data_IF_855305643301
#
_entry.id   IF_855305643301
#
_cell.length_a   1.000
_cell.length_b   1.000
_cell.length_c   1.000
_cell.angle_alpha   90.00
_cell.angle_beta   90.00
_cell.angle_gamma   90.00
#
_symmetry.space_group_name_H-M   'P 1'
#
loop_
_entity.id
_entity.type
_entity.pdbx_description
1 polymer ?
#
# COMPACT_ATOMS: atom_id res chain seq x y z
N UNK A 1 -13.41 16.72 41.00
CA UNK A 1 -12.16 17.48 40.60
C UNK A 1 -10.72 16.66 41.08
N UNK A 2 -10.08 16.27 42.32
CA UNK A 2 -9.08 15.29 42.19
C UNK A 2 -8.47 15.06 40.91
N UNK A 3 -9.08 13.96 40.97
CA UNK A 3 -9.07 13.20 39.66
C UNK A 3 -8.97 13.81 37.98
N UNK A 4 -9.70 15.22 38.01
CA UNK A 4 -9.45 15.52 36.80
C UNK A 4 -7.78 16.40 37.17
N UNK A 5 -7.15 16.68 37.86
CA UNK A 5 -5.96 17.59 38.25
C UNK A 5 -4.90 16.46 38.05
N UNK A 6 -5.15 14.90 38.58
CA UNK A 6 -3.55 14.39 38.65
C UNK A 6 -3.77 13.47 37.06
N UNK A 7 -4.86 13.68 36.33
CA UNK A 7 -5.25 13.20 35.10
C UNK A 7 -3.96 13.77 34.05
N UNK A 8 -4.31 15.67 34.26
CA UNK A 8 -3.93 16.65 33.73
C UNK A 8 -2.55 16.80 34.08
N UNK A 9 -1.96 16.49 35.43
CA UNK A 9 -0.44 16.90 35.74
C UNK A 9 0.04 15.70 35.35
N UNK A 10 -0.17 14.24 35.21
CA UNK A 10 0.28 12.80 33.88
C UNK A 10 0.57 13.22 33.12
N UNK A 11 -0.93 14.18 32.34
CA UNK A 11 -0.68 14.24 31.18
C UNK A 11 0.88 15.24 30.85
N UNK A 12 0.91 16.51 31.31
CA UNK A 12 1.85 17.18 31.51
C UNK A 12 3.59 16.89 31.48
N UNK A 13 3.35 15.80 32.41
CA UNK A 13 4.56 15.17 32.64
C UNK A 13 5.06 14.38 31.55
N UNK A 14 4.26 13.49 30.95
CA UNK A 14 4.58 12.57 30.11
C UNK A 14 4.81 13.36 28.97
N UNK A 15 3.80 14.61 28.44
CA UNK A 15 4.16 15.55 27.26
C UNK A 15 5.87 16.24 28.11
N UNK A 16 6.44 16.40 28.46
CA UNK A 16 7.63 17.01 29.36
C UNK A 16 8.92 15.66 28.48
N UNK A 17 8.33 14.99 29.00
CA UNK A 17 9.66 13.33 28.44
C UNK A 17 9.21 12.98 27.37
N UNK A 18 8.26 13.27 26.61
CA UNK A 18 8.51 12.90 24.89
C UNK A 18 8.17 14.32 24.40
N UNK A 19 8.64 15.03 24.46
CA UNK A 19 8.67 16.46 23.62
C UNK A 19 9.21 16.66 22.32
N UNK A 20 10.62 16.09 22.68
CA UNK A 20 11.23 16.25 21.35
C UNK A 20 11.31 15.24 19.99
N UNK A 21 10.66 14.28 20.61
CA UNK A 21 10.31 13.13 19.78
C UNK A 21 8.53 13.53 18.90
N UNK A 22 7.61 13.87 20.18
CA UNK A 22 6.40 15.00 19.42
C UNK A 22 6.56 15.83 18.52
N UNK A 23 7.82 16.53 18.37
CA UNK A 23 8.01 18.10 18.25
C UNK A 23 8.94 17.30 16.60
N UNK A 24 9.40 16.59 16.44
CA UNK A 24 10.13 15.74 15.02
C UNK A 24 9.04 15.29 14.30
N UNK A 25 8.09 14.48 14.90
CA UNK A 25 7.20 13.30 14.74
C UNK A 25 6.44 14.55 13.56
N UNK A 26 5.84 15.96 14.34
CA UNK A 26 4.62 17.12 13.91
C UNK A 26 6.07 17.60 12.84
N UNK A 27 7.29 17.97 12.85
CA UNK A 27 7.75 18.44 12.04
C UNK A 27 7.71 17.55 10.52
N UNK A 28 8.06 16.07 10.92
CA UNK A 28 8.16 15.67 9.88
C UNK A 28 6.75 15.44 8.76
N UNK A 29 5.66 15.23 9.40
CA UNK A 29 4.30 15.28 9.08
C UNK A 29 3.92 16.45 8.42
N UNK A 30 4.55 17.50 8.99
CA UNK A 30 4.28 18.74 8.20
C UNK A 30 5.09 18.86 6.55
N UNK A 31 6.35 18.44 6.71
CA UNK A 31 7.07 18.11 5.65
C UNK A 31 6.35 17.23 4.33
N UNK A 32 6.06 16.12 4.85
CA UNK A 32 5.15 15.15 4.31
C UNK A 32 3.89 16.38 3.52
N UNK A 33 3.07 16.84 4.44
CA UNK A 33 2.06 17.50 3.90
C UNK A 33 1.99 18.89 3.07
N UNK A 34 3.88 19.56 3.51
CA UNK A 34 3.73 20.70 2.51
C UNK A 34 4.63 20.03 1.18
N UNK A 35 5.15 18.89 1.34
CA UNK A 35 5.83 18.68 0.04
C UNK A 35 5.25 17.84 -1.22
N UNK A 36 4.07 17.28 -0.10
CA UNK A 36 3.15 16.11 -0.87
C UNK A 36 1.57 16.11 -0.95
N UNK A 37 1.50 17.57 -0.95
CA UNK A 37 0.12 18.32 -0.42
C UNK A 37 -0.65 17.95 -2.03
N UNK A 38 0.48 18.56 -3.07
CA UNK A 38 -0.30 18.21 -4.67
C UNK A 38 -0.34 16.86 -4.63
N UNK A 39 0.44 16.16 -4.61
CA UNK A 39 -0.03 15.00 -5.46
C UNK A 39 -0.69 14.04 -4.45
N UNK A 40 -1.00 14.28 -3.24
CA UNK A 40 -1.94 13.71 -2.73
C UNK A 40 -3.40 14.01 -2.63
N UNK A 41 -3.38 15.46 -3.31
CA UNK A 41 -4.48 15.75 -4.17
C UNK A 41 -5.07 15.44 -5.27
N UNK A 42 -4.20 15.42 -6.17
CA UNK A 42 -4.52 14.33 -7.04
C UNK A 42 -4.81 13.11 -7.07
N UNK A 43 -3.83 12.34 -6.09
CA UNK A 43 -4.44 11.04 -5.94
C UNK A 43 -5.99 11.19 -5.40
N UNK A 44 -6.29 11.58 -4.13
CA UNK A 44 -7.36 11.93 -3.94
C UNK A 44 -9.07 12.10 -5.14
N UNK A 45 -8.43 12.91 -5.46
CA UNK A 45 -9.38 12.97 -6.60
C UNK A 45 -9.38 12.01 -7.29
N UNK A 46 -8.40 11.60 -8.14
CA UNK A 46 -8.93 10.61 -8.82
C UNK A 46 -9.40 9.18 -8.47
N UNK A 47 -9.09 8.84 -6.67
CA UNK A 47 -9.50 7.97 -6.20
C UNK A 47 -11.14 7.81 -6.22
N UNK A 48 -11.83 9.18 -6.25
CA UNK A 48 -12.79 9.59 -6.52
C UNK A 48 -13.62 9.10 -7.73
N UNK A 49 -12.63 8.67 -8.08
CA UNK A 49 -13.24 9.41 -10.08
C UNK A 49 -13.02 7.86 -10.81
N UNK A 50 -11.64 6.80 -10.47
CA UNK A 50 -11.50 5.57 -11.38
C UNK A 50 -11.67 4.93 -9.92
N UNK A 51 -11.88 3.64 -10.68
CA UNK A 51 -11.79 1.71 -9.96
C UNK A 51 -10.14 1.73 -9.60
N UNK A 52 -9.20 2.53 -10.63
CA UNK A 52 -7.95 1.88 -10.20
C UNK A 52 -7.08 2.45 -8.99
N UNK A 53 -7.60 3.69 -8.41
CA UNK A 53 -7.12 4.21 -7.07
C UNK A 53 -7.95 4.33 -6.35
N UNK A 54 -9.14 3.47 -6.33
CA UNK A 54 -10.22 3.60 -5.46
C UNK A 54 -9.91 2.69 -3.79
N UNK A 55 -8.71 1.79 -4.22
CA UNK A 55 -8.10 1.79 -2.78
C UNK A 55 -7.29 2.48 -1.80
N UNK A 56 -7.35 3.51 -2.70
CA UNK A 56 -6.09 4.37 -1.78
C UNK A 56 -6.89 4.92 -0.67
N UNK A 57 -8.38 5.34 -0.68
CA UNK A 57 -9.27 5.98 -0.01
C UNK A 57 -9.22 5.07 1.75
N UNK A 58 -9.14 3.98 1.50
CA UNK A 58 -8.60 2.73 2.82
C UNK A 58 -7.68 2.88 3.31
N UNK A 59 -6.38 3.28 2.97
CA UNK A 59 -5.22 3.01 2.97
C UNK A 59 -5.05 4.02 4.61
N UNK A 60 -4.95 5.84 4.52
CA UNK A 60 -4.89 5.66 5.36
C UNK A 60 -5.50 5.35 7.28
N UNK A 61 -6.75 4.67 6.75
CA UNK A 61 -7.40 4.63 7.58
C UNK A 61 -6.48 2.98 8.51
N UNK A 62 -6.28 2.24 7.23
CA UNK A 62 -5.18 0.86 7.81
C UNK A 62 -4.15 1.25 7.98
N UNK A 63 -3.46 2.23 7.93
CA UNK A 63 -1.95 2.68 8.39
C UNK A 63 -2.10 3.24 10.06
N UNK A 64 -3.36 4.48 9.94
CA UNK A 64 -3.75 4.82 11.62
C UNK A 64 -3.80 4.10 12.16
N UNK A 65 -4.75 2.46 11.96
CA UNK A 65 -5.32 1.57 12.98
C UNK A 65 -3.90 1.10 13.56
N UNK A 66 -2.93 0.39 12.62
CA UNK A 66 -1.73 -0.49 12.60
C UNK A 66 -0.98 -0.12 13.80
N UNK A 67 -1.21 1.73 13.11
CA UNK A 67 0.14 2.13 14.22
C UNK A 67 -0.32 2.42 15.18
N UNK A 68 -1.54 2.99 15.72
CA UNK A 68 -2.10 3.35 16.65
C UNK A 68 -2.04 1.51 17.92
N UNK A 69 -2.49 0.94 17.22
CA UNK A 69 -1.53 -0.79 17.48
C UNK A 69 -0.58 -0.77 18.12
N UNK A 70 0.39 -0.31 17.76
CA UNK A 70 1.58 -0.31 17.93
C UNK A 70 1.93 0.92 18.74
N UNK A 71 1.43 1.54 19.25
CA UNK A 71 1.56 2.43 20.85
C UNK A 71 2.28 2.34 21.56
N UNK A 72 1.84 1.12 22.24
CA UNK A 72 2.08 0.85 23.67
C UNK A 72 3.68 0.16 23.42
N UNK A 73 4.66 -0.32 22.21
CA UNK A 73 5.61 -0.94 21.95
C UNK A 73 6.06 0.28 21.38
N UNK A 74 5.52 0.84 20.65
CA UNK A 74 6.05 3.21 20.46
C UNK A 74 6.67 3.57 21.79
N UNK A 75 6.42 3.18 22.86
CA UNK A 75 6.04 3.75 24.12
C UNK A 75 7.34 3.20 24.82
N UNK A 76 7.50 2.15 24.72
CA UNK A 76 7.70 1.02 25.75
C UNK A 76 9.55 1.77 24.66
N UNK A 77 9.69 1.43 23.47
CA UNK A 77 10.91 1.47 22.40
C UNK A 77 11.61 2.73 23.28
N UNK A 78 10.64 4.25 22.94
CA UNK A 78 10.75 5.35 23.65
C UNK A 78 11.53 5.76 25.04
N UNK A 79 10.87 4.75 25.83
CA UNK A 79 11.35 4.69 27.27
C UNK A 79 12.82 3.98 27.70
N UNK A 80 13.22 2.70 26.55
CA UNK A 80 14.52 1.99 26.76
C UNK A 80 14.86 2.71 25.83
N UNK A 81 15.03 3.71 24.22
CA UNK A 81 16.12 4.27 24.01
C UNK A 81 16.39 5.64 25.07
N UNK A 82 15.61 5.92 26.17
CA UNK A 82 16.65 7.63 27.02
C UNK A 82 16.98 6.74 27.82
N UNK A 83 17.14 5.39 28.08
CA UNK A 83 18.11 4.95 29.25
C UNK A 83 19.12 4.06 28.95
N UNK A 84 19.01 3.45 27.54
CA UNK A 84 20.14 1.93 26.94
C UNK A 84 20.79 3.06 25.78
N UNK A 85 20.36 4.37 25.20
CA UNK A 85 21.31 4.62 24.05
C UNK A 85 22.83 4.78 24.12
N UNK A 86 23.52 3.73 23.39
CA UNK A 86 24.78 3.81 23.21
C UNK A 86 24.96 5.12 21.52
N UNK A 87 26.25 5.97 21.86
CA UNK A 87 26.29 7.34 21.20
C UNK A 87 26.43 6.52 19.75
N UNK A 88 26.74 5.99 19.83
CA UNK A 88 27.59 4.72 18.61
C UNK A 88 25.96 4.36 17.50
N UNK A 89 25.36 3.81 18.49
CA UNK A 89 23.93 3.22 17.74
C UNK A 89 22.81 4.80 17.23
N UNK A 90 23.28 5.59 18.08
CA UNK A 90 22.38 6.65 17.70
C UNK A 90 22.55 7.29 16.13
N UNK A 91 24.26 7.53 16.40
CA UNK A 91 24.81 8.31 15.16
C UNK A 91 24.21 7.27 13.90
N UNK A 92 24.96 5.69 14.30
CA UNK A 92 24.57 4.79 13.32
C UNK A 92 22.97 4.88 12.59
N UNK A 93 22.14 4.84 13.49
CA UNK A 93 20.51 4.77 13.06
C UNK A 93 20.91 6.57 12.32
N UNK A 94 21.03 7.69 12.80
CA UNK A 94 21.05 8.83 12.22
C UNK A 94 21.42 8.85 10.93
N UNK A 95 22.36 8.04 10.89
CA UNK A 95 23.31 8.36 9.43
C UNK A 95 22.65 7.45 8.67
N UNK A 96 21.99 6.44 8.84
CA UNK A 96 20.79 5.38 7.77
C UNK A 96 19.54 6.13 7.80
N UNK A 97 19.52 6.55 8.55
CA UNK A 97 17.98 7.48 7.92
C UNK A 97 17.88 8.75 7.72
N UNK A 98 19.26 9.51 7.71
CA UNK A 98 19.68 10.74 7.13
C UNK A 98 19.81 10.04 5.47
N UNK A 99 20.57 8.91 5.36
CA UNK A 99 20.58 8.90 3.94
C UNK A 99 19.30 7.71 3.02
N UNK A 100 18.72 7.38 4.05
CA UNK A 100 17.13 6.88 3.22
C UNK A 100 16.37 8.04 3.07
N UNK A 101 16.41 9.26 3.64
CA UNK A 101 15.60 10.87 3.34
C UNK A 101 16.48 11.56 2.09
N UNK A 102 18.15 11.30 1.92
CA UNK A 102 18.32 11.77 0.82
C UNK A 102 17.83 11.12 -0.11
N UNK A 103 18.07 9.49 -0.21
CA UNK A 103 17.40 8.43 -0.92
C UNK A 103 16.02 9.03 -1.61
N UNK A 104 15.28 9.37 -0.61
CA UNK A 104 13.49 9.40 -0.98
C UNK A 104 13.53 10.83 -1.66
N UNK A 105 14.80 12.23 -1.40
CA UNK A 105 14.75 13.23 -1.75
C UNK A 105 14.95 13.34 -3.25
N UNK A 106 16.15 12.34 -3.34
CA UNK A 106 16.70 12.19 -4.83
C UNK A 106 15.82 10.99 -5.68
N UNK A 107 14.99 10.31 -5.06
CA UNK A 107 13.80 10.00 -6.31
C UNK A 107 12.83 10.31 -6.31
N UNK A 108 12.45 11.84 -5.64
CA UNK A 108 11.61 12.64 -5.95
C UNK A 108 11.75 13.66 -6.68
N UNK A 109 12.89 14.24 -6.69
CA UNK A 109 13.54 15.30 -7.32
C UNK A 109 14.35 14.58 -8.90
N UNK A 110 14.30 12.95 -9.20
CA UNK A 110 14.61 12.30 -10.45
C UNK A 110 13.20 12.40 -11.24
N UNK A 111 12.02 12.00 -10.00
CA UNK A 111 10.77 11.59 -10.24
C UNK A 111 9.78 13.10 -11.42
N UNK A 112 10.36 14.16 -10.81
CA UNK A 112 9.65 15.49 -11.38
C UNK A 112 10.67 15.57 -12.83
N UNK A 113 11.11 15.02 -13.42
CA UNK A 113 11.93 14.78 -14.94
C UNK A 113 11.55 14.05 -15.62
N UNK A 114 10.77 13.20 -15.14
CA UNK A 114 9.78 11.83 -15.48
C UNK A 114 8.96 12.37 -16.74
N UNK A 115 8.40 11.16 -17.42
CA UNK A 115 6.74 11.00 -17.75
C UNK A 115 5.98 10.92 -16.88
N UNK A 116 6.35 9.78 -15.77
CA UNK A 116 5.85 9.31 -14.56
C UNK A 116 6.12 9.88 -12.88
N UNK A 117 5.86 11.24 -12.82
CA UNK A 117 6.57 12.48 -11.87
C UNK A 117 5.28 11.85 -10.36
N UNK A 118 4.12 11.13 -10.69
CA UNK A 118 3.84 10.96 -9.77
C UNK A 118 3.87 9.44 -8.87
N UNK A 119 4.18 8.60 -9.66
CA UNK A 119 4.74 7.34 -9.38
C UNK A 119 5.93 7.22 -8.40
N UNK A 120 6.98 7.98 -8.88
CA UNK A 120 8.08 8.26 -8.31
C UNK A 120 7.95 9.10 -6.90
N UNK A 121 7.01 9.95 -6.91
CA UNK A 121 7.18 11.01 -5.68
C UNK A 121 6.28 10.02 -4.76
N UNK A 122 5.38 9.00 -5.18
CA UNK A 122 4.53 8.55 -4.31
C UNK A 122 5.36 7.88 -3.83
N UNK A 123 6.26 6.93 -4.67
CA UNK A 123 7.14 5.84 -4.42
C UNK A 123 8.08 6.38 -3.31
N UNK A 124 8.67 7.70 -3.09
CA UNK A 124 9.95 8.24 -2.43
C UNK A 124 8.99 8.40 -0.92
N UNK A 125 7.58 8.70 -0.90
CA UNK A 125 7.30 8.65 0.65
C UNK A 125 7.29 7.61 1.56
N UNK A 126 7.54 6.41 1.34
CA UNK A 126 7.61 4.72 1.89
C UNK A 126 8.78 5.17 2.67
N UNK A 127 10.14 5.45 1.82
CA UNK A 127 11.70 5.64 2.33
C UNK A 127 11.43 6.48 3.10
N UNK A 128 10.55 8.06 2.89
CA UNK A 128 11.19 9.24 3.35
C UNK A 128 10.58 8.48 5.04
N UNK A 129 9.44 8.35 5.19
CA UNK A 129 8.67 7.61 6.43
C UNK A 129 9.54 6.95 6.91
N UNK A 130 10.19 5.55 6.30
CA UNK A 130 11.08 4.79 6.78
C UNK A 130 12.20 5.43 7.56
N UNK A 131 12.83 7.22 6.78
CA UNK A 131 14.06 7.32 7.31
C UNK A 131 13.91 8.56 8.23
N UNK A 132 12.52 8.67 8.27
CA UNK A 132 12.04 10.08 9.42
C UNK A 132 11.85 8.97 10.94
N UNK A 133 11.00 8.01 10.80
CA UNK A 133 11.22 6.88 11.73
C UNK A 133 12.94 6.24 12.38
N UNK A 134 13.52 6.14 11.36
CA UNK A 134 15.08 5.87 12.42
C UNK A 134 15.92 6.93 12.91
N UNK A 135 15.49 8.32 12.53
CA UNK A 135 15.82 9.59 12.83
C UNK A 135 15.69 10.00 14.22
N UNK A 136 13.96 9.83 14.31
CA UNK A 136 13.20 10.00 15.72
C UNK A 136 13.28 9.34 16.85
N UNK A 137 13.48 7.87 16.07
CA UNK A 137 13.29 6.86 17.15
C UNK A 137 15.17 5.68 16.81
N UNK A 138 14.37 4.91 16.51
CA UNK A 138 15.82 3.89 16.02
C UNK A 138 15.13 2.66 14.98
N UNK A 139 15.81 1.73 15.03
CA UNK A 139 15.97 0.54 14.16
C UNK A 139 14.83 -0.47 14.70
N UNK A 140 14.64 -0.31 15.70
CA UNK A 140 13.56 -1.14 16.42
C UNK A 140 11.94 -0.75 16.18
N UNK A 141 12.23 0.20 16.40
CA UNK A 141 10.54 1.24 16.13
C UNK A 141 10.42 0.71 14.77
N UNK A 142 11.57 1.19 13.61
CA UNK A 142 11.05 1.05 12.34
C UNK A 142 10.89 -0.70 11.95
N UNK A 143 11.36 -1.41 12.68
CA UNK A 143 10.95 -3.00 12.57
C UNK A 143 9.31 -2.91 13.33
N UNK A 144 9.24 -2.74 13.84
CA UNK A 144 7.88 -2.68 14.91
C UNK A 144 6.58 -1.87 13.75
N UNK A 145 7.02 -0.59 12.79
CA UNK A 145 6.30 0.07 12.12
C UNK A 145 6.50 -0.52 10.81
N UNK A 146 7.17 -1.77 10.42
CA UNK A 146 7.66 -1.96 8.83
C UNK A 146 6.25 -2.44 8.41
N UNK A 147 4.99 -3.20 8.89
CA UNK A 147 3.91 -3.44 8.28
C UNK A 147 3.56 -1.92 7.64
N UNK A 148 2.91 -1.10 8.77
CA UNK A 148 2.66 0.35 7.89
C UNK A 148 3.38 1.36 7.02
N UNK A 149 4.67 1.15 7.44
CA UNK A 149 5.47 1.44 5.73
C UNK A 149 5.25 1.18 4.81
N UNK A 150 5.07 -0.42 5.04
CA UNK A 150 5.18 -0.93 3.46
C UNK A 150 3.80 -1.08 3.11
N UNK A 151 2.78 -0.25 3.77
CA UNK A 151 1.20 -0.53 3.38
C UNK A 151 1.15 1.05 2.74
N UNK A 152 2.06 1.81 2.55
CA UNK A 152 2.39 2.96 2.24
C UNK A 152 2.47 2.82 0.71
N UNK A 153 3.49 1.50 0.34
CA UNK A 153 3.56 1.08 -1.08
C UNK A 153 2.65 1.16 -1.41
N UNK A 154 1.33 1.10 -0.87
CA UNK A 154 0.23 0.71 -2.42
C UNK A 154 -0.71 2.17 -2.45
N UNK A 155 0.05 3.61 -1.95
CA UNK A 155 -0.40 4.67 -2.51
C UNK A 155 0.58 4.74 -3.78
N UNK A 156 1.62 4.07 -4.31
CA UNK A 156 2.40 3.99 -5.86
C UNK A 156 0.70 3.69 -7.13
N UNK A 157 0.49 4.84 -7.55
CA UNK A 157 -0.28 3.79 -9.03
C UNK A 157 0.89 3.14 -9.63
N UNK A 158 -0.08 2.42 -10.08
CA UNK A 158 0.66 1.09 -10.62
C UNK A 158 1.20 1.72 -12.24
N UNK A 159 2.35 2.00 -12.61
CA UNK A 159 2.54 2.22 -13.84
C UNK A 159 1.65 1.96 -15.00
N UNK A 160 1.71 2.52 -15.89
CA UNK A 160 0.55 1.93 -17.20
C UNK A 160 0.91 0.35 -17.99
N UNK A 161 2.41 0.75 -18.17
CA UNK A 161 2.81 -0.06 -18.96
C UNK A 161 2.49 -1.77 -17.94
N UNK A 162 3.13 -1.95 -16.78
CA UNK A 162 3.06 -3.08 -15.85
C UNK A 162 1.56 -2.94 -15.79
N UNK A 163 0.35 -2.13 -15.60
CA UNK A 163 -1.68 -2.57 -15.54
C UNK A 163 -1.46 -3.05 -16.87
N UNK A 164 -0.99 -2.53 -18.15
CA UNK A 164 -1.57 -3.15 -19.13
C UNK A 164 -0.97 -4.43 -19.76
N UNK A 165 0.26 -4.71 -19.21
CA UNK A 165 0.81 -6.19 -19.19
C UNK A 165 0.11 -7.09 -18.66
N UNK A 166 0.19 -6.77 -17.31
CA UNK A 166 -0.52 -7.76 -16.44
C UNK A 166 -2.53 -7.94 -16.48
N UNK A 167 -2.89 -6.56 -16.58
CA UNK A 167 -4.16 -6.67 -16.75
C UNK A 167 -4.24 -7.23 -18.43
N UNK A 168 -3.53 -6.99 -19.11
CA UNK A 168 -3.60 -8.37 -20.44
C UNK A 168 -3.41 -9.86 -20.72
N UNK A 169 -2.63 -10.03 -19.40
CA UNK A 169 -2.30 -11.40 -19.53
C UNK A 169 -3.85 -12.14 -18.28
N UNK A 170 -4.13 -11.13 -17.38
CA UNK A 170 -5.36 -11.51 -16.46
C UNK A 170 -6.64 -11.68 -17.57
N UNK A 171 -6.55 -10.87 -18.45
CA UNK A 171 -7.81 -10.56 -18.85
C UNK A 171 -7.99 -11.79 -20.15
N UNK A 172 -6.70 -12.57 -20.75
CA UNK A 172 -6.07 -13.41 -21.20
C UNK A 172 -6.97 -15.03 -20.52
N UNK A 173 -6.51 -15.24 -19.03
CA UNK A 173 -6.61 -16.29 -18.15
C UNK A 173 -8.26 -16.05 -18.16
N UNK A 174 -8.64 -14.75 -18.45
CA UNK A 174 -10.24 -15.12 -17.84
C UNK A 174 -11.10 -14.71 -18.82
N UNK A 175 -10.48 -14.77 -20.12
CA UNK A 175 -11.33 -15.03 -21.71
C UNK A 175 -11.39 -16.56 -21.66
N UNK A 176 -9.99 -17.11 -21.36
CA UNK A 176 -9.50 -18.85 -21.82
C UNK A 176 -11.00 -19.51 -20.93
N UNK A 177 -10.71 -19.14 -19.34
CA UNK A 177 -11.43 -19.81 -18.03
C UNK A 177 -13.30 -19.82 -18.85
N UNK A 178 -13.53 -18.58 -19.31
CA UNK A 178 -15.23 -18.02 -19.30
C UNK A 178 -15.39 -18.57 -20.81
N UNK A 179 -14.60 -19.09 -22.19
CA UNK A 179 -14.29 -19.62 -22.66
C UNK A 179 -14.53 -21.36 -22.39
N UNK A 180 -13.57 -22.23 -21.81
CA UNK A 180 -13.61 -23.30 -21.47
C UNK A 180 -15.26 -23.58 -20.63
N UNK A 181 -15.62 -22.71 -19.62
CA UNK A 181 -17.08 -22.95 -18.75
C UNK A 181 -17.93 -22.91 -19.94
N UNK A 182 -17.97 -21.71 -20.92
CA UNK A 182 -19.04 -21.72 -21.99
C UNK A 182 -19.28 -23.05 -22.73
N UNK A 183 -18.30 -23.66 -22.79
CA UNK A 183 -18.01 -24.74 -24.11
C UNK A 183 -18.58 -25.90 -23.62
N UNK A 184 -17.81 -26.39 -22.02
CA UNK A 184 -18.85 -26.83 -21.06
C UNK A 184 -20.11 -27.21 -20.89
N UNK A 185 -20.99 -26.08 -20.58
CA UNK A 185 -22.14 -26.06 -20.92
C UNK A 185 -22.48 -26.22 -21.88
N UNK A 186 -22.05 -26.52 -23.11
CA UNK A 186 -22.90 -26.54 -24.41
C UNK A 186 -23.41 -25.46 -25.18
N UNK A 187 -22.12 -24.11 -24.97
CA UNK A 187 -23.01 -23.33 -25.71
C UNK A 187 -21.97 -23.40 -26.61
N UNK A 188 -22.73 -22.71 -28.21
CA UNK A 188 -21.50 -23.14 -29.37
C UNK A 188 -21.20 -21.68 -29.14
N UNK A 189 -19.73 -21.87 -28.38
CA UNK A 189 -18.37 -20.84 -28.83
C UNK A 189 -17.33 -20.90 -29.35
N UNK A 190 -16.57 -20.03 -30.22
CA UNK A 190 -15.25 -20.54 -30.63
C UNK A 190 -14.43 -19.31 -29.49
N UNK A 191 -13.41 -19.30 -29.82
CA UNK A 191 -12.12 -18.48 -29.05
C UNK A 191 -11.32 -17.98 -30.70
N UNK A 192 -11.42 -16.56 -30.47
CA UNK A 192 -10.49 -16.08 -31.73
C UNK A 192 -8.86 -15.13 -30.72
N UNK A 193 -8.41 -15.40 -31.62
CA UNK A 193 -6.70 -15.29 -30.60
C UNK A 193 -6.10 -14.64 -31.88
N UNK A 194 -6.90 -14.13 -32.94
CA UNK A 194 -5.72 -13.62 -33.92
C UNK A 194 -5.18 -12.10 -34.35
N UNK A 195 -5.99 -10.89 -32.73
CA UNK A 195 -5.33 -10.07 -32.96
C UNK A 195 -5.83 -9.25 -31.53
N UNK A 196 -4.59 -8.69 -30.58
CA UNK A 196 -5.47 -7.74 -29.40
C UNK A 196 -5.81 -8.68 -28.53
N UNK A 197 -6.57 -8.20 -27.45
CA UNK A 197 -7.23 -9.08 -26.45
C UNK A 197 -8.37 -9.87 -26.98
N UNK A 198 -7.78 -11.39 -26.08
CA UNK A 198 -8.52 -12.60 -26.26
C UNK A 198 -9.92 -12.35 -26.45
N UNK A 199 -10.85 -12.98 -27.95
CA UNK A 199 -12.17 -12.72 -27.86
C UNK A 199 -12.87 -13.69 -28.27
N UNK A 200 -14.04 -14.39 -27.79
CA UNK A 200 -15.31 -14.91 -27.80
C UNK A 200 -16.26 -14.97 -28.36
N UNK A 201 -16.19 -15.42 -29.31
CA UNK A 201 -17.12 -15.56 -30.66
C UNK A 201 -18.35 -16.36 -30.38
N UNK A 202 -19.52 -15.54 -29.96
CA UNK A 202 -21.07 -16.42 -29.90
C UNK A 202 -21.63 -16.77 -31.34
N UNK A 203 -21.29 -18.02 -31.72
CA UNK A 203 -22.14 -18.31 -32.93
C UNK A 203 -23.54 -18.67 -32.71
N UNK A 204 -24.11 -17.76 -33.49
CA UNK A 204 -25.41 -17.45 -33.43
C UNK A 204 -26.37 -18.16 -35.17
N UNK A 205 -27.13 -19.10 -34.77
CA UNK A 205 -27.57 -20.21 -36.00
C UNK A 205 -28.26 -18.64 -37.20
N UNK A 206 -27.46 -18.72 -38.28
CA UNK A 206 -27.74 -18.25 -39.31
C UNK A 206 -27.31 -16.92 -39.18
N UNK A 207 -26.75 -16.36 -38.44
CA UNK A 207 -26.78 -14.68 -38.10
C UNK A 207 -24.31 -14.33 -38.29
N UNK A 208 -24.24 -13.26 -38.26
CA UNK A 208 -23.16 -13.36 -37.44
C UNK A 208 -22.73 -13.61 -36.43
N UNK A 209 -21.49 -13.56 -36.07
CA UNK A 209 -21.14 -14.23 -34.58
C UNK A 209 -20.67 -12.91 -34.17
N UNK A 210 -21.56 -12.66 -32.37
CA UNK A 210 -21.29 -11.95 -31.71
C UNK A 210 -19.93 -11.75 -30.95
N UNK A 211 -18.77 -11.13 -31.18
CA UNK A 211 -17.79 -10.85 -30.10
C UNK A 211 -17.74 -10.25 -28.65
N UNK A 212 -17.30 -11.10 -28.09
CA UNK A 212 -17.07 -10.68 -26.37
C UNK A 212 -15.50 -10.56 -26.04
N UNK A 213 -14.93 -9.58 -25.78
CA UNK A 213 -13.77 -9.38 -25.68
C UNK A 213 -13.59 -8.74 -23.91
N UNK A 214 -12.35 -9.42 -23.65
CA UNK A 214 -12.34 -8.84 -22.04
C UNK A 214 -10.53 -7.85 -22.07
N UNK A 215 -11.46 -6.79 -22.16
CA UNK A 215 -10.39 -5.37 -22.09
C UNK A 215 -9.32 -5.33 -20.95
N UNK A 216 -8.48 -4.94 -20.89
CA UNK A 216 -7.51 -4.20 -19.55
C UNK A 216 -8.37 -3.92 -18.39
N UNK A 217 -9.05 -2.77 -18.76
CA UNK A 217 -10.06 -2.17 -17.46
C UNK A 217 -10.55 -3.26 -16.50
N UNK A 218 -11.16 -4.44 -17.58
CA UNK A 218 -12.13 -5.07 -17.07
C UNK A 218 -11.05 -6.68 -16.44
N UNK A 219 -10.18 -6.78 -16.44
CA UNK A 219 -9.13 -7.50 -16.23
C UNK A 219 -9.13 -8.00 -15.05
N UNK A 220 -10.10 -7.23 -14.08
CA UNK A 220 -9.65 -7.26 -12.26
C UNK A 220 -8.28 -7.18 -11.67
N UNK A 221 -7.66 -6.43 -12.64
CA UNK A 221 -6.05 -5.83 -12.00
C UNK A 221 -6.66 -5.08 -10.51
N UNK A 222 -7.40 -3.96 -10.77
CA UNK A 222 -7.51 -3.32 -9.84
C UNK A 222 -7.83 -3.41 -8.53
N UNK A 223 -8.95 -4.38 -8.64
CA UNK A 223 -9.58 -5.74 -7.64
C UNK A 223 -8.61 -6.28 -6.98
N UNK A 224 -7.53 -6.96 -7.69
CA UNK A 224 -6.24 -7.58 -7.66
C UNK A 224 -5.70 -6.81 -6.69
N UNK A 225 -5.39 -5.15 -6.79
CA UNK A 225 -4.58 -4.69 -5.93
C UNK A 225 -4.90 -4.39 -4.74
N UNK A 226 -6.38 -3.84 -4.41
CA UNK A 226 -7.05 -3.48 -3.70
C UNK A 226 -7.35 -4.77 -2.45
N UNK A 227 -6.80 -6.15 -3.26
CA UNK A 227 -7.69 -7.25 -2.28
C UNK A 227 -6.09 -7.59 -1.54
N UNK A 228 -4.68 -7.45 -2.61
CA UNK A 228 -3.64 -7.48 -1.93
C UNK A 228 -3.70 -6.58 -0.88
N UNK A 229 -3.82 -5.00 -1.12
CA UNK A 229 -3.23 -4.54 0.32
C UNK A 229 -4.23 -4.60 1.31
N UNK A 230 -5.75 -4.92 1.71
CA UNK A 230 -6.39 -5.29 2.52
C UNK A 230 -6.13 -6.85 3.06
N UNK A 231 -5.04 -8.04 2.51
CA UNK A 231 -4.52 -9.31 2.85
C UNK A 231 -3.29 -8.60 3.35
N UNK A 232 -2.85 -7.98 2.54
CA UNK A 232 -1.70 -7.49 3.56
C UNK A 232 -1.89 -7.08 5.29
N UNK A 233 -3.15 -6.13 5.36
CA UNK A 233 -3.55 -5.28 6.72
C UNK A 233 -4.05 -6.80 6.96
N UNK A 234 -5.02 -7.43 6.32
CA UNK A 234 -5.05 -8.76 7.81
C UNK A 234 -4.05 -9.66 7.97
N UNK A 235 -3.42 -9.93 7.51
CA UNK A 235 -2.04 -10.54 8.09
C UNK A 235 -1.19 -9.43 9.04
N UNK A 236 -1.14 -8.49 8.99
CA UNK A 236 -0.78 -7.51 10.07
C UNK A 236 -1.93 -7.60 11.21
N UNK A 237 -2.70 -7.44 11.39
CA UNK A 237 -3.98 -7.98 12.33
C UNK A 237 -3.75 -9.44 12.93
N UNK A 238 -3.77 -10.31 12.04
CA UNK A 238 -4.03 -11.49 12.74
C UNK A 238 -3.06 -12.43 13.54
N UNK A 239 -3.38 -12.49 14.77
CA UNK A 239 -2.69 -12.99 15.86
C UNK A 239 -2.44 -14.47 15.72
N UNK A 240 -1.42 -14.85 14.67
CA UNK A 240 -1.35 -16.07 14.12
C UNK A 240 0.39 -16.59 13.81
N UNK A 241 0.77 -17.76 13.63
CA UNK A 241 2.32 -17.86 13.34
C UNK A 241 2.38 -17.73 11.61
N UNK A 242 3.70 -17.19 11.28
CA UNK A 242 4.11 -16.62 10.15
C UNK A 242 3.67 -17.67 8.81
N UNK A 243 3.42 -18.80 9.45
CA UNK A 243 3.46 -19.99 7.89
C UNK A 243 1.63 -19.99 8.06
N UNK A 244 1.07 -19.91 9.35
CA UNK A 244 0.07 -19.80 9.54
C UNK A 244 -1.27 -18.64 8.44
N UNK A 245 0.06 -17.60 8.94
CA UNK A 245 -0.63 -15.87 7.96
C UNK A 245 -0.68 -16.42 6.38
N UNK A 246 0.82 -16.93 6.14
CA UNK A 246 1.25 -17.03 4.72
C UNK A 246 0.13 -17.73 4.15
N UNK A 247 -0.34 -19.20 4.49
CA UNK A 247 -1.56 -20.27 4.06
C UNK A 247 -2.93 -19.57 4.33
N UNK A 248 -3.12 -18.36 5.05
CA UNK A 248 -4.49 -17.73 4.81
C UNK A 248 -4.08 -16.60 3.60
N UNK A 249 -3.37 -16.18 3.68
CA UNK A 249 -2.84 -15.12 2.20
C UNK A 249 -2.92 -15.64 0.94
N UNK A 250 -2.59 -17.00 1.04
CA UNK A 250 -2.44 -17.90 -0.11
C UNK A 250 -4.06 -18.03 -0.66
N UNK A 251 -4.28 -18.74 0.41
CA UNK A 251 -5.82 -19.44 0.58
C UNK A 251 -6.97 -18.18 0.21
N UNK A 252 -6.98 -17.16 0.93
CA UNK A 252 -7.84 -16.13 -0.02
C UNK A 252 -7.48 -15.18 -0.91
N UNK A 253 -6.42 -16.00 -1.61
CA UNK A 253 -6.27 -15.12 -2.81
C UNK A 253 -6.63 -16.39 -3.95
N UNK A 254 -6.32 -17.39 -3.98
CA UNK A 254 -6.75 -18.50 -4.57
C UNK A 254 -8.48 -18.45 -4.27
N UNK A 255 -8.96 -18.30 -3.18
CA UNK A 255 -10.50 -18.62 -3.30
C UNK A 255 -11.11 -17.03 -3.82
N UNK A 256 -10.56 -15.65 -4.00
CA UNK A 256 -10.77 -14.94 -4.25
C UNK A 256 -10.88 -15.30 -6.30
N UNK A 257 -9.59 -15.45 -6.96
CA UNK A 257 -9.71 -15.51 -8.56
C UNK A 257 -10.82 -17.00 -8.72
N UNK A 258 -11.12 -18.05 -7.53
CA UNK A 258 -12.15 -18.75 -8.08
C UNK A 258 -13.83 -18.38 -8.35
N UNK A 259 -13.91 -17.12 -7.26
CA UNK A 259 -15.06 -16.34 -6.75
C UNK A 259 -15.40 -15.24 -8.47
N UNK A 260 -14.48 -14.64 -8.26
CA UNK A 260 -14.77 -13.71 -9.61
C UNK A 260 -14.33 -14.55 -10.59
#
# INVERSE_FOLDING_TARGET
MKKALSKVRWIISTLKNYWQHILGASMFLLVILVVYWRDLEILVNEAFHTEALSHILLLPAFVGVLVYWKRDVLKALLALDSMQKSFEDMLFNSLVGLSLCLIAFLVYWYGSYTFYPLEYHMFSLPIFVAGAILIIFNLKALKALAVPVVLLVFLVPIPNEVAYALGGSLANLNTQASYTLLKGLGVPVTLNMTYGSPTIMLAKHQETPIPFTVGVPCSGIYTLTAFLMFAVFLVAIVQASAFKKAFMFILGLAIFEVLS
#
